data_IF_530776285041
#
_entry.id   IF_530776285041
#
_cell.length_a   1.000
_cell.length_b   1.000
_cell.length_c   1.000
_cell.angle_alpha   90.00
_cell.angle_beta   90.00
_cell.angle_gamma   90.00
#
_symmetry.space_group_name_H-M   'P 1'
#
loop_
_entity.id
_entity.type
_entity.pdbx_description
1 polymer ?
#
# COMPACT_ATOMS: atom_id res chain seq x y z
N UNK A 1 -39.98 54.07 0.73
CA UNK A 1 -38.77 53.91 -0.52
C UNK A 1 -37.55 54.64 -0.52
N UNK A 2 -36.21 54.03 0.02
CA UNK A 2 -35.46 52.89 -1.03
C UNK A 2 -34.88 52.28 0.26
N UNK A 3 -34.05 51.18 -0.24
CA UNK A 3 -33.41 50.34 0.83
C UNK A 3 -31.78 50.20 0.06
N UNK A 4 -31.11 49.80 1.09
CA UNK A 4 -29.97 48.91 1.10
C UNK A 4 -28.74 49.92 0.30
N UNK A 5 -27.64 49.99 1.14
CA UNK A 5 -26.54 49.27 0.43
C UNK A 5 -25.47 48.98 1.60
N UNK A 6 -25.07 47.90 1.73
CA UNK A 6 -24.28 47.22 2.78
C UNK A 6 -22.26 47.68 2.26
N UNK A 7 -21.61 48.33 3.33
CA UNK A 7 -20.33 48.25 3.02
C UNK A 7 -20.02 46.85 3.90
N UNK A 8 -19.75 45.67 3.43
CA UNK A 8 -19.19 44.51 3.67
C UNK A 8 -17.80 44.94 3.30
N UNK A 9 -16.77 44.96 4.42
CA UNK A 9 -15.44 45.21 4.39
C UNK A 9 -15.03 43.42 4.51
N UNK A 10 -14.85 42.92 3.38
CA UNK A 10 -14.57 41.69 3.13
C UNK A 10 -12.87 41.41 3.94
N UNK A 11 -12.74 41.01 5.29
CA UNK A 11 -11.40 40.83 5.62
C UNK A 11 -10.73 39.94 4.91
N UNK A 12 -10.28 39.69 3.72
CA UNK A 12 -9.37 37.96 3.38
C UNK A 12 -8.19 38.30 3.73
N UNK A 13 -8.02 37.49 5.01
CA UNK A 13 -6.65 37.11 5.20
C UNK A 13 -6.91 35.83 5.96
N UNK A 14 -6.00 34.71 4.77
CA UNK A 14 -5.26 33.36 5.49
C UNK A 14 -5.72 32.68 6.21
N UNK A 15 -6.92 31.45 5.97
CA UNK A 15 -6.92 30.45 6.32
C UNK A 15 -5.51 29.71 5.74
N UNK A 16 -4.83 30.07 6.34
CA UNK A 16 -3.12 28.75 6.22
C UNK A 16 -2.25 27.95 7.17
N UNK A 17 -2.83 27.26 6.88
CA UNK A 17 -1.85 25.74 7.59
C UNK A 17 -2.00 25.78 9.13
N UNK A 18 -3.00 24.56 9.46
CA UNK A 18 -3.11 24.21 11.16
C UNK A 18 -2.66 22.56 10.54
N UNK A 19 -2.87 21.80 9.44
CA UNK A 19 -2.32 20.65 8.96
C UNK A 19 -0.90 20.45 9.63
N UNK A 20 0.59 20.76 10.03
CA UNK A 20 1.49 20.85 10.51
C UNK A 20 1.37 20.27 11.70
N UNK A 21 0.51 20.64 13.11
CA UNK A 21 0.94 20.37 14.35
C UNK A 21 0.20 19.12 14.79
N UNK A 22 -0.51 18.43 14.01
CA UNK A 22 -0.90 16.74 13.75
C UNK A 22 0.31 15.73 13.84
N UNK A 23 0.99 16.07 12.59
CA UNK A 23 1.82 15.36 12.40
C UNK A 23 2.97 15.65 13.54
N UNK A 24 3.70 16.34 13.90
CA UNK A 24 4.63 16.57 14.95
C UNK A 24 4.05 15.77 16.11
N UNK A 25 2.84 16.26 16.52
CA UNK A 25 2.49 15.03 17.88
C UNK A 25 2.02 13.61 17.37
N UNK A 26 1.76 13.07 16.40
CA UNK A 26 1.44 11.60 15.56
C UNK A 26 3.23 11.36 15.69
N UNK A 27 4.00 12.29 15.15
CA UNK A 27 5.75 11.53 15.39
C UNK A 27 6.17 11.31 16.64
N UNK A 28 6.08 12.39 17.78
CA UNK A 28 6.40 12.16 18.58
C UNK A 28 6.04 11.05 19.49
N UNK A 29 4.10 10.76 19.47
CA UNK A 29 3.76 9.66 20.06
C UNK A 29 4.15 7.86 19.66
N UNK A 30 4.78 7.91 18.29
CA UNK A 30 5.02 6.93 18.01
C UNK A 30 6.92 6.42 18.62
N UNK A 31 7.78 7.47 18.68
CA UNK A 31 8.48 7.45 19.05
C UNK A 31 8.49 6.63 20.80
N UNK A 32 7.41 7.31 21.68
CA UNK A 32 7.19 6.97 23.02
C UNK A 32 6.82 5.61 22.92
N UNK A 33 5.96 5.53 21.96
CA UNK A 33 5.47 3.97 21.74
C UNK A 33 6.44 3.12 21.64
N UNK A 34 7.47 3.06 20.91
CA UNK A 34 8.57 2.40 20.41
C UNK A 34 9.22 2.18 21.68
N UNK A 35 9.76 3.19 22.41
CA UNK A 35 10.46 3.26 24.05
C UNK A 35 9.60 2.29 24.61
N UNK A 36 8.29 2.34 24.91
CA UNK A 36 7.75 1.12 25.74
C UNK A 36 7.73 0.49 25.36
N UNK A 37 7.36 -0.86 24.21
CA UNK A 37 7.69 -1.91 23.56
C UNK A 37 8.80 -2.23 23.86
N UNK A 38 10.24 -1.22 23.35
CA UNK A 38 11.74 -2.33 23.66
C UNK A 38 11.71 -2.41 25.03
N UNK A 39 11.15 -1.39 26.10
CA UNK A 39 11.01 -1.99 27.56
C UNK A 39 10.49 -3.25 27.83
N UNK A 40 9.42 -3.65 27.36
CA UNK A 40 8.32 -4.80 27.35
C UNK A 40 9.31 -5.62 26.82
N UNK A 41 10.23 -5.76 25.22
CA UNK A 41 11.09 -6.73 24.89
C UNK A 41 12.21 -7.33 26.15
N UNK A 42 12.58 -6.28 26.56
CA UNK A 42 13.92 -6.55 27.19
C UNK A 42 13.53 -7.26 28.76
N UNK A 43 12.23 -6.79 29.21
CA UNK A 43 11.60 -7.63 29.83
C UNK A 43 11.36 -9.15 29.82
N UNK A 44 10.47 -9.20 28.33
CA UNK A 44 10.56 -10.55 28.29
C UNK A 44 11.81 -11.65 27.63
N UNK A 45 13.05 -10.67 27.34
CA UNK A 45 14.41 -11.36 27.15
C UNK A 45 14.35 -12.01 28.38
N UNK A 46 14.33 -11.23 29.12
CA UNK A 46 15.36 -11.74 30.79
C UNK A 46 14.81 -12.42 31.25
N UNK A 47 13.01 -12.86 31.12
CA UNK A 47 12.29 -13.98 31.41
C UNK A 47 12.05 -15.16 30.20
N UNK A 48 12.75 -14.87 29.26
CA UNK A 48 12.45 -15.98 28.33
C UNK A 48 11.62 -16.54 27.92
N UNK A 49 10.46 -15.46 27.40
CA UNK A 49 9.05 -15.72 27.08
C UNK A 49 9.07 -15.43 25.01
N UNK A 50 9.70 -16.66 24.94
CA UNK A 50 10.30 -16.29 23.26
C UNK A 50 8.59 -15.77 22.47
N UNK A 51 7.66 -16.57 22.74
CA UNK A 51 6.26 -16.06 22.34
C UNK A 51 5.77 -14.66 22.12
N UNK A 52 6.42 -14.12 23.44
CA UNK A 52 6.22 -12.74 24.01
C UNK A 52 7.26 -11.80 23.01
N UNK A 53 8.41 -12.13 23.06
CA UNK A 53 9.71 -11.93 22.48
C UNK A 53 9.20 -11.19 21.02
N UNK A 54 8.80 -12.24 20.12
CA UNK A 54 8.32 -12.34 19.03
C UNK A 54 7.55 -11.34 18.67
N UNK A 55 6.50 -11.42 19.26
CA UNK A 55 5.43 -10.48 19.25
C UNK A 55 6.14 -8.83 19.47
N UNK A 56 6.03 -8.87 20.45
CA UNK A 56 7.36 -7.04 20.55
C UNK A 56 8.39 -6.95 19.43
N UNK A 57 8.88 -7.94 19.09
CA UNK A 57 9.76 -7.22 17.82
C UNK A 57 8.80 -6.78 16.45
N UNK A 58 7.76 -8.15 16.05
CA UNK A 58 6.89 -7.48 15.29
C UNK A 58 6.20 -6.27 15.52
N UNK A 59 5.86 -5.98 16.65
CA UNK A 59 5.15 -4.33 17.35
C UNK A 59 5.95 -3.55 17.15
N UNK A 60 7.22 -3.57 17.33
CA UNK A 60 7.92 -2.69 17.27
C UNK A 60 8.16 -1.92 15.82
N UNK A 61 8.85 -3.25 14.53
CA UNK A 61 8.53 -2.87 12.91
C UNK A 61 7.60 -2.74 12.97
N UNK A 62 6.06 -2.57 13.06
CA UNK A 62 4.63 -1.57 12.37
C UNK A 62 4.90 -0.59 13.21
N UNK A 63 5.02 -0.11 14.58
CA UNK A 63 5.29 1.01 14.68
C UNK A 63 6.65 1.71 13.83
N UNK A 64 7.33 1.32 13.51
CA UNK A 64 8.54 2.27 12.42
C UNK A 64 7.96 2.59 11.17
N UNK A 65 7.76 1.10 10.76
CA UNK A 65 6.61 1.37 9.20
C UNK A 65 5.80 2.05 9.42
N UNK A 66 4.53 1.95 10.19
CA UNK A 66 3.40 2.27 9.73
C UNK A 66 3.47 3.69 10.38
N UNK A 67 3.73 4.39 11.58
CA UNK A 67 4.22 5.73 12.38
C UNK A 67 5.17 6.18 12.08
N UNK A 68 6.39 5.98 11.79
CA UNK A 68 7.45 7.00 11.47
C UNK A 68 8.03 6.87 10.16
N UNK A 69 7.59 6.05 9.53
CA UNK A 69 7.38 6.56 8.33
C UNK A 69 8.54 5.85 6.88
N UNK A 70 9.98 5.21 7.41
CA UNK A 70 10.74 5.13 6.73
C UNK A 70 11.48 3.36 7.41
N UNK A 71 11.14 2.74 7.05
CA UNK A 71 11.91 1.53 7.40
C UNK A 71 11.25 0.51 6.17
N UNK A 72 12.37 -0.06 4.89
CA UNK A 72 12.14 -0.62 4.21
C UNK A 72 13.64 -2.15 4.46
N UNK A 73 12.95 -2.92 4.79
CA UNK A 73 14.04 -3.68 3.73
C UNK A 73 13.90 -5.48 4.04
N UNK A 74 12.22 -6.35 3.30
CA UNK A 74 12.78 -7.60 3.50
C UNK A 74 11.96 -7.66 4.93
N UNK A 75 11.23 -7.51 5.22
CA UNK A 75 10.11 -8.27 6.53
C UNK A 75 8.54 -8.52 6.43
N UNK A 76 7.85 -9.87 5.82
CA UNK A 76 6.97 -9.81 6.13
C UNK A 76 6.45 -10.90 7.35
N UNK A 77 5.39 -10.71 7.94
CA UNK A 77 4.78 -11.65 8.47
C UNK A 77 3.29 -10.37 8.84
N UNK A 78 2.55 -10.61 8.60
CA UNK A 78 1.18 -10.73 8.48
C UNK A 78 0.59 -9.01 9.65
N UNK A 79 0.51 -8.15 8.92
CA UNK A 79 -0.78 -7.11 9.54
C UNK A 79 -1.80 -6.87 8.24
N UNK A 80 -3.04 -7.30 8.73
CA UNK A 80 -4.67 -7.03 8.03
C UNK A 80 -4.92 -5.71 7.04
N UNK A 81 -3.85 -5.13 6.58
CA UNK A 81 -4.06 -4.28 5.76
C UNK A 81 -3.06 -4.47 4.67
N UNK A 82 -3.92 -5.33 2.85
CA UNK A 82 -3.35 -5.17 2.38
C UNK A 82 -2.64 -4.18 1.41
N UNK A 83 -1.15 -4.02 1.50
CA UNK A 83 -0.87 -2.65 1.26
C UNK A 83 -1.39 -2.40 0.26
N UNK A 84 -1.92 -1.57 -0.28
CA UNK A 84 -1.80 -0.89 -1.65
C UNK A 84 -0.52 -0.98 -2.39
N UNK A 85 1.04 -0.50 -2.39
CA UNK A 85 1.72 -0.72 -2.85
C UNK A 85 1.45 -2.17 -3.58
N UNK A 86 1.55 -3.34 -2.52
CA UNK A 86 1.45 -4.76 -2.91
C UNK A 86 0.70 -5.26 -4.23
N UNK A 87 -0.30 -4.49 -4.27
CA UNK A 87 -1.52 -4.55 -4.94
C UNK A 87 -1.27 -3.73 -6.37
N UNK A 88 -0.59 -3.08 -5.81
CA UNK A 88 -0.13 -2.11 -7.26
C UNK A 88 0.79 -2.64 -8.17
N UNK A 89 1.63 -3.25 -7.28
CA UNK A 89 2.94 -3.82 -8.25
C UNK A 89 2.29 -5.26 -8.79
N UNK A 90 1.23 -6.26 -7.90
CA UNK A 90 0.79 -7.38 -8.72
C UNK A 90 -0.33 -7.30 -9.55
N UNK A 91 -0.88 -5.83 -9.93
CA UNK A 91 -1.10 -5.44 -11.22
C UNK A 91 -0.18 -5.30 -12.39
N UNK A 92 0.90 -4.48 -12.18
CA UNK A 92 2.33 -3.95 -13.03
C UNK A 92 2.62 -5.30 -13.55
N UNK A 93 2.87 -6.30 -12.64
CA UNK A 93 3.28 -8.05 -12.75
C UNK A 93 2.47 -8.65 -13.58
N UNK A 94 0.82 -9.03 -13.26
CA UNK A 94 0.61 -8.75 -14.67
C UNK A 94 0.09 -8.12 -15.85
N UNK A 95 0.02 -7.57 -16.27
CA UNK A 95 -0.03 -6.47 -17.37
C UNK A 95 1.04 -6.96 -18.03
N UNK A 96 2.66 -6.93 -17.44
CA UNK A 96 3.39 -7.40 -18.49
C UNK A 96 3.63 -9.10 -18.81
N UNK A 97 2.74 -10.07 -17.56
CA UNK A 97 2.47 -11.24 -18.43
C UNK A 97 1.13 -11.45 -19.61
N UNK A 98 0.72 -10.12 -19.64
CA UNK A 98 -0.49 -9.91 -20.63
C UNK A 98 0.56 -9.59 -21.81
N UNK A 99 1.55 -8.63 -21.40
CA UNK A 99 2.53 -8.24 -22.81
C UNK A 99 3.25 -9.48 -23.67
N UNK A 100 3.59 -9.83 -22.52
CA UNK A 100 4.37 -11.41 -22.64
C UNK A 100 3.43 -11.97 -23.77
N UNK A 101 2.65 -12.39 -23.52
CA UNK A 101 1.89 -13.56 -23.65
C UNK A 101 1.39 -13.20 -25.06
N UNK A 102 1.15 -11.63 -25.29
CA UNK A 102 0.64 -11.03 -27.10
C UNK A 102 1.44 -11.52 -27.53
N UNK A 103 3.71 -11.33 -27.10
CA UNK A 103 4.60 -11.24 -27.50
C UNK A 103 4.36 -12.55 -28.61
N UNK A 104 4.87 -13.90 -27.48
CA UNK A 104 4.10 -15.18 -27.61
C UNK A 104 3.18 -15.86 -28.87
N UNK A 105 2.49 -14.96 -28.89
CA UNK A 105 1.05 -15.61 -29.97
C UNK A 105 1.16 -14.55 -30.74
N UNK A 106 2.19 -13.05 -31.12
CA UNK A 106 2.29 -12.95 -32.53
C UNK A 106 3.31 -13.59 -33.28
N UNK A 107 4.35 -14.19 -32.09
CA UNK A 107 5.56 -15.09 -32.78
C UNK A 107 4.93 -16.68 -33.35
N UNK A 108 3.99 -16.97 -32.77
CA UNK A 108 3.07 -18.18 -32.91
C UNK A 108 2.55 -17.97 -34.32
N UNK A 109 1.96 -17.28 -34.71
CA UNK A 109 1.03 -16.67 -36.07
C UNK A 109 2.35 -16.09 -36.87
N UNK A 110 3.37 -15.47 -36.77
CA UNK A 110 4.70 -15.29 -37.64
C UNK A 110 4.86 -17.06 -38.05
N UNK A 111 5.60 -17.41 -37.47
CA UNK A 111 6.00 -19.02 -37.28
C UNK A 111 4.51 -19.88 -38.23
N UNK A 112 3.12 -19.62 -37.96
CA UNK A 112 2.46 -20.23 -38.98
C UNK A 112 1.69 -21.81 -38.52
N UNK A 113 2.58 -21.59 -37.13
CA UNK A 113 2.04 -22.60 -35.96
C UNK A 113 0.12 -22.77 -35.17
N UNK A 114 -0.53 -23.26 -35.88
CA UNK A 114 -1.70 -23.36 -35.64
C UNK A 114 -1.91 -23.97 -34.44
N UNK A 115 -1.28 -25.21 -33.72
CA UNK A 115 -2.06 -25.62 -32.69
C UNK A 115 -1.25 -24.35 -31.45
N UNK A 116 0.16 -24.10 -31.94
CA UNK A 116 0.60 -22.70 -30.75
C UNK A 116 0.01 -21.71 -30.41
N UNK A 117 -0.44 -21.40 -31.92
CA UNK A 117 -1.58 -20.01 -31.96
C UNK A 117 -2.95 -20.43 -31.13
N UNK A 118 -3.58 -21.94 -31.27
CA UNK A 118 -4.68 -22.16 -30.42
C UNK A 118 -4.00 -21.79 -29.17
N UNK A 119 -2.90 -22.39 -28.94
CA UNK A 119 -2.63 -22.68 -27.34
C UNK A 119 -1.88 -20.97 -26.69
N UNK A 120 -1.40 -20.58 -27.41
CA UNK A 120 -1.10 -18.82 -27.02
C UNK A 120 -1.91 -18.25 -26.78
N UNK A 121 -3.27 -18.13 -27.16
CA UNK A 121 -4.80 -17.19 -27.56
C UNK A 121 -4.73 -17.64 -25.98
N UNK A 122 -5.28 -19.23 -26.13
CA UNK A 122 -5.79 -19.07 -24.23
C UNK A 122 -5.06 -18.88 -23.32
N UNK A 123 -3.67 -18.60 -23.46
CA UNK A 123 -2.65 -18.35 -22.13
C UNK A 123 -2.82 -16.52 -22.52
N UNK A 124 -2.98 -16.04 -23.53
CA UNK A 124 -3.30 -14.58 -23.30
C UNK A 124 -4.43 -14.15 -22.32
N UNK A 125 -5.44 -14.72 -22.81
CA UNK A 125 -7.12 -14.65 -22.20
C UNK A 125 -7.31 -15.26 -20.79
N UNK A 126 -6.38 -16.15 -20.24
CA UNK A 126 -6.07 -16.53 -18.78
C UNK A 126 -5.28 -15.62 -18.17
N UNK A 127 -4.37 -14.68 -18.57
CA UNK A 127 -3.48 -13.65 -18.32
C UNK A 127 -4.31 -12.27 -18.28
N UNK A 128 -5.11 -12.08 -19.36
CA UNK A 128 -5.99 -10.97 -18.79
C UNK A 128 -7.37 -11.46 -17.96
N UNK A 129 -7.44 -12.20 -17.67
CA UNK A 129 -8.79 -12.40 -16.60
C UNK A 129 -7.58 -12.25 -15.20
N UNK A 130 -6.78 -12.92 -15.02
CA UNK A 130 -5.81 -12.56 -14.05
C UNK A 130 -5.36 -11.50 -13.66
N UNK A 131 -5.38 -10.03 -14.58
CA UNK A 131 -4.92 -8.70 -14.38
C UNK A 131 -6.16 -8.20 -14.50
N UNK A 132 -7.33 -8.79 -14.31
CA UNK A 132 -8.78 -7.97 -14.63
C UNK A 132 -9.28 -8.24 -13.11
N UNK A 133 -8.68 -9.32 -12.46
CA UNK A 133 -9.05 -9.87 -10.96
C UNK A 133 -8.06 -8.81 -9.77
N UNK A 134 -6.60 -9.07 -10.24
CA UNK A 134 -6.22 -7.71 -9.66
C UNK A 134 -6.06 -6.58 -9.57
N UNK A 135 -7.27 -6.06 -10.59
CA UNK A 135 -7.22 -4.59 -10.84
C UNK A 135 -8.55 -4.38 -10.08
N UNK A 136 -9.58 -5.24 -10.21
CA UNK A 136 -10.74 -5.93 -9.45
C UNK A 136 -9.85 -5.66 -7.86
N UNK A 137 -9.00 -6.09 -6.96
CA UNK A 137 -8.75 -6.23 -5.90
C UNK A 137 -8.13 -5.21 -5.27
N UNK A 138 -7.53 -4.37 -6.21
CA UNK A 138 -6.95 -3.26 -5.88
C UNK A 138 -7.80 -2.13 -5.70
N UNK A 139 -9.04 -1.91 -7.09
CA UNK A 139 -10.05 -0.95 -6.74
C UNK A 139 -10.93 -1.48 -5.42
N UNK A 140 -11.27 -2.30 -4.86
CA UNK A 140 -11.63 -2.57 -3.94
C UNK A 140 -11.22 -1.95 -2.29
N UNK A 141 -9.42 -2.48 -2.45
CA UNK A 141 -8.98 -2.10 -1.46
C UNK A 141 -8.47 -0.34 -1.24
N UNK A 142 -9.44 0.24 -2.67
CA UNK A 142 -9.31 1.85 -2.12
C UNK A 142 -10.10 2.55 -2.04
N UNK A 143 -11.38 1.47 -1.83
CA UNK A 143 -13.16 2.23 -1.53
C UNK A 143 -12.95 2.22 0.28
N UNK A 144 -12.40 2.03 0.75
CA UNK A 144 -12.40 1.76 2.54
C UNK A 144 -11.84 2.78 2.96
#
# INVERSE_FOLDING_TARGET
MRKLTVGAALLSVCLANTVVADYYHKQQGCKIKIQKLQQQLEYAKTYGNTNRVQGLERAIANVKTYCLGDYDENYSYNDQTKDISKLKSKVADKQEKVDERNEELLEAIAKGDPEKIVKKTRKLKEAMAELEEAKSNLALSTQE
#
